data_IF_857168558645
#
_entry.id   IF_857168558645
#
_cell.length_a   1.000
_cell.length_b   1.000
_cell.length_c   1.000
_cell.angle_alpha   90.00
_cell.angle_beta   90.00
_cell.angle_gamma   90.00
#
_symmetry.space_group_name_H-M   'P 1'
#
loop_
_entity.id
_entity.type
_entity.pdbx_description
1 polymer ?
2 polymer ?
3 polymer ?
4 water ?
#
# COMPACT_ATOMS: atom_id res chain seq x y z
N UNK A 1 -18.33 -14.89 0.99
CA UNK A 1 -19.09 -14.04 0.01
C UNK A 1 -18.56 -14.10 -1.43
N UNK A 2 -19.14 -13.23 -2.25
CA UNK A 2 -18.83 -13.06 -3.66
C UNK A 2 -17.36 -12.72 -3.83
N UNK A 3 -16.72 -13.37 -4.80
CA UNK A 3 -15.32 -13.16 -5.04
C UNK A 3 -15.11 -12.44 -6.39
N UNK A 4 -14.21 -11.46 -6.42
CA UNK A 4 -13.85 -10.72 -7.64
C UNK A 4 -12.37 -10.91 -7.84
N UNK A 5 -12.00 -11.60 -8.90
CA UNK A 5 -10.60 -11.87 -9.16
C UNK A 5 -10.07 -11.06 -10.34
N UNK A 6 -9.06 -10.21 -10.15
CA UNK A 6 -8.52 -9.43 -11.30
C UNK A 6 -7.38 -10.15 -11.95
N UNK A 7 -7.18 -9.98 -13.26
CA UNK A 7 -6.02 -10.58 -13.91
C UNK A 7 -5.53 -9.59 -14.93
N UNK A 8 -4.19 -9.42 -15.06
CA UNK A 8 -3.23 -10.12 -14.21
C UNK A 8 -3.12 -9.27 -12.98
N UNK A 9 -2.47 -9.77 -11.93
CA UNK A 9 -2.32 -8.95 -10.76
C UNK A 9 -1.32 -7.80 -11.04
N UNK A 10 -0.35 -8.05 -11.90
CA UNK A 10 0.65 -7.05 -12.24
C UNK A 10 0.89 -7.13 -13.76
N UNK A 11 1.25 -6.01 -14.39
CA UNK A 11 1.38 -6.02 -15.83
C UNK A 11 2.37 -4.98 -16.23
N UNK A 12 3.29 -5.30 -17.13
CA UNK A 12 4.27 -4.28 -17.58
C UNK A 12 3.90 -3.79 -18.97
N UNK A 13 4.16 -2.53 -19.27
CA UNK A 13 3.78 -2.00 -20.56
C UNK A 13 4.53 -0.73 -20.87
N UNK A 14 4.40 -0.24 -22.09
CA UNK A 14 5.08 0.98 -22.45
C UNK A 14 4.07 1.98 -22.99
N UNK A 15 4.42 3.25 -22.98
CA UNK A 15 3.56 4.30 -23.49
C UNK A 15 3.18 3.92 -24.94
N UNK A 16 1.91 4.04 -25.27
CA UNK A 16 1.44 3.67 -26.58
C UNK A 16 0.88 2.26 -26.61
N UNK A 17 1.15 1.41 -25.61
CA UNK A 17 0.57 0.08 -25.74
C UNK A 17 -0.96 0.05 -25.50
N UNK A 18 -1.55 -1.09 -25.85
CA UNK A 18 -2.95 -1.34 -25.64
C UNK A 18 -2.93 -2.38 -24.56
N UNK A 19 -3.60 -2.15 -23.44
CA UNK A 19 -3.62 -3.17 -22.42
C UNK A 19 -5.04 -3.51 -22.06
N UNK A 20 -5.25 -4.70 -21.51
CA UNK A 20 -6.59 -5.00 -21.14
C UNK A 20 -6.43 -5.75 -19.85
N UNK A 21 -7.27 -5.37 -18.87
CA UNK A 21 -7.27 -5.92 -17.54
C UNK A 21 -8.61 -6.64 -17.43
N UNK A 22 -8.65 -7.80 -16.81
CA UNK A 22 -9.94 -8.45 -16.71
C UNK A 22 -10.37 -8.73 -15.26
N UNK A 23 -11.66 -8.83 -15.00
CA UNK A 23 -12.15 -9.05 -13.65
C UNK A 23 -13.27 -10.08 -13.74
N UNK A 24 -13.18 -11.13 -12.96
CA UNK A 24 -14.16 -12.22 -12.99
C UNK A 24 -14.83 -12.35 -11.64
N UNK A 25 -16.15 -12.50 -11.66
CA UNK A 25 -16.90 -12.62 -10.43
C UNK A 25 -17.34 -14.06 -10.18
N UNK A 26 -17.40 -14.47 -8.92
CA UNK A 26 -17.79 -15.85 -8.60
C UNK A 26 -19.27 -16.18 -8.86
N UNK A 27 -20.12 -15.15 -8.89
CA UNK A 27 -21.56 -15.27 -9.19
C UNK A 27 -21.84 -14.06 -10.07
N UNK A 28 -22.88 -14.12 -10.90
CA UNK A 28 -23.19 -13.01 -11.80
C UNK A 28 -23.56 -11.71 -11.09
N UNK A 29 -23.01 -10.60 -11.55
CA UNK A 29 -23.27 -9.29 -10.97
C UNK A 29 -23.97 -8.39 -11.98
N UNK A 30 -24.59 -8.99 -13.01
CA UNK A 30 -25.27 -8.25 -14.05
C UNK A 30 -24.32 -7.21 -14.60
N UNK A 31 -24.73 -5.95 -14.77
CA UNK A 31 -23.83 -4.93 -15.28
C UNK A 31 -23.31 -3.99 -14.17
N UNK A 32 -23.56 -4.36 -12.90
CA UNK A 32 -23.19 -3.48 -11.79
C UNK A 32 -21.71 -3.60 -11.41
N UNK A 33 -20.87 -3.02 -12.24
CA UNK A 33 -19.45 -3.13 -12.05
C UNK A 33 -18.78 -1.86 -12.46
N UNK A 34 -17.81 -1.42 -11.67
CA UNK A 34 -17.15 -0.18 -11.98
C UNK A 34 -15.64 -0.36 -12.03
N UNK A 35 -14.95 0.43 -12.86
CA UNK A 35 -13.49 0.38 -12.91
C UNK A 35 -12.91 1.68 -12.42
N UNK A 36 -11.79 1.60 -11.72
CA UNK A 36 -11.10 2.78 -11.19
C UNK A 36 -9.62 2.71 -11.46
N UNK A 37 -9.00 3.87 -11.53
CA UNK A 37 -7.57 3.96 -11.69
C UNK A 37 -7.09 4.71 -10.45
N UNK A 38 -6.05 4.23 -9.81
CA UNK A 38 -5.55 4.93 -8.62
C UNK A 38 -4.06 5.14 -8.77
N UNK A 39 -3.67 6.39 -8.74
CA UNK A 39 -2.27 6.74 -8.86
C UNK A 39 -1.70 6.78 -7.45
N UNK A 40 -0.41 6.52 -7.32
CA UNK A 40 0.18 6.56 -5.97
C UNK A 40 -0.15 7.87 -5.23
N UNK A 41 -0.42 7.74 -3.94
CA UNK A 41 -0.76 8.90 -3.12
C UNK A 41 -2.12 9.57 -3.34
N UNK A 42 -2.91 9.07 -4.29
CA UNK A 42 -4.21 9.68 -4.56
C UNK A 42 -5.37 8.70 -4.37
N UNK A 43 -6.60 9.23 -4.31
CA UNK A 43 -7.76 8.36 -4.15
C UNK A 43 -8.08 7.67 -5.48
N UNK A 44 -8.84 6.59 -5.46
CA UNK A 44 -9.16 5.95 -6.74
C UNK A 44 -9.99 6.93 -7.58
N UNK A 45 -9.93 6.87 -8.91
CA UNK A 45 -10.75 7.75 -9.74
C UNK A 45 -11.59 6.86 -10.64
N UNK A 46 -12.88 7.16 -10.69
CA UNK A 46 -13.85 6.44 -11.51
C UNK A 46 -13.55 6.58 -13.01
N UNK A 47 -13.45 5.48 -13.73
CA UNK A 47 -13.22 5.51 -15.17
C UNK A 47 -14.48 5.08 -15.90
N UNK A 48 -15.03 3.92 -15.52
CA UNK A 48 -16.17 3.27 -16.15
C UNK A 48 -17.17 2.83 -15.10
N UNK A 49 -18.43 3.17 -15.30
CA UNK A 49 -19.52 2.75 -14.40
C UNK A 49 -20.51 1.88 -15.15
N UNK A 50 -21.23 1.04 -14.42
CA UNK A 50 -22.24 0.18 -15.06
C UNK A 50 -21.60 -0.64 -16.19
N UNK A 51 -20.44 -1.26 -15.90
CA UNK A 51 -19.65 -2.13 -16.85
C UNK A 51 -19.11 -1.51 -18.11
N UNK A 52 -19.84 -0.60 -18.73
CA UNK A 52 -19.32 -0.06 -19.96
C UNK A 52 -19.52 1.42 -20.19
N UNK A 53 -20.22 2.14 -19.29
CA UNK A 53 -20.45 3.57 -19.56
C UNK A 53 -19.21 4.41 -19.23
N UNK A 54 -18.85 5.34 -20.11
CA UNK A 54 -17.67 6.13 -19.88
C UNK A 54 -18.03 7.25 -18.94
N UNK A 55 -17.30 7.36 -17.83
CA UNK A 55 -17.59 8.42 -16.88
C UNK A 55 -17.23 9.76 -17.49
N UNK A 56 -18.04 10.77 -17.17
CA UNK A 56 -17.84 12.10 -17.71
C UNK A 56 -16.48 12.72 -17.36
N UNK A 57 -15.76 13.17 -18.40
CA UNK A 57 -14.48 13.78 -18.16
C UNK A 57 -13.35 12.78 -18.22
N UNK A 58 -13.70 11.49 -18.41
CA UNK A 58 -12.68 10.47 -18.51
C UNK A 58 -12.28 10.32 -19.98
N UNK A 59 -10.98 10.28 -20.27
CA UNK A 59 -10.53 10.15 -21.67
C UNK A 59 -11.01 8.92 -22.40
N UNK A 60 -11.31 9.12 -23.68
CA UNK A 60 -11.86 8.06 -24.51
C UNK A 60 -10.99 6.84 -24.72
N UNK A 61 -9.69 6.91 -24.46
CA UNK A 61 -8.90 5.67 -24.62
C UNK A 61 -9.32 4.59 -23.64
N UNK A 62 -10.13 4.94 -22.65
CA UNK A 62 -10.55 3.92 -21.67
C UNK A 62 -11.85 3.32 -22.12
N UNK A 63 -11.91 2.00 -22.05
CA UNK A 63 -13.11 1.35 -22.46
C UNK A 63 -13.45 0.15 -21.58
N UNK A 64 -14.73 -0.04 -21.30
CA UNK A 64 -15.09 -1.21 -20.53
C UNK A 64 -16.18 -2.04 -21.20
N UNK A 65 -16.07 -3.37 -21.16
CA UNK A 65 -17.09 -4.25 -21.71
C UNK A 65 -17.32 -5.48 -20.81
N UNK A 66 -18.35 -6.26 -21.13
CA UNK A 66 -18.70 -7.44 -20.37
C UNK A 66 -19.89 -7.25 -19.45
N UNK A 67 -20.45 -8.36 -18.96
CA UNK A 67 -21.59 -8.39 -18.02
C UNK A 67 -21.64 -9.80 -17.39
N UNK A 68 -22.42 -10.01 -16.31
CA UNK A 68 -22.45 -11.35 -15.72
C UNK A 68 -21.26 -11.66 -14.82
N UNK A 69 -20.32 -12.48 -15.30
CA UNK A 69 -19.17 -12.84 -14.49
C UNK A 69 -17.83 -12.45 -15.07
N UNK A 70 -17.82 -11.88 -16.26
CA UNK A 70 -16.53 -11.53 -16.85
C UNK A 70 -16.49 -10.13 -17.44
N UNK A 71 -15.55 -9.29 -16.99
CA UNK A 71 -15.46 -7.92 -17.43
C UNK A 71 -14.03 -7.61 -17.79
N UNK A 72 -13.88 -6.64 -18.68
CA UNK A 72 -12.59 -6.20 -19.14
C UNK A 72 -12.55 -4.68 -19.30
N UNK A 73 -11.39 -4.12 -18.97
CA UNK A 73 -11.10 -2.70 -19.10
C UNK A 73 -9.97 -2.67 -20.13
N UNK A 74 -10.08 -1.86 -21.17
CA UNK A 74 -8.94 -1.80 -22.01
C UNK A 74 -8.58 -0.36 -22.16
N UNK A 75 -7.28 -0.09 -22.18
CA UNK A 75 -6.82 1.25 -22.37
C UNK A 75 -6.21 1.06 -23.76
N UNK A 76 -6.69 1.81 -24.74
CA UNK A 76 -6.22 1.56 -26.11
C UNK A 76 -4.82 2.08 -26.40
N UNK A 77 -4.48 3.29 -25.91
CA UNK A 77 -3.15 3.86 -26.11
C UNK A 77 -2.65 4.36 -24.75
N UNK A 78 -1.90 3.52 -24.02
CA UNK A 78 -1.37 3.89 -22.70
C UNK A 78 -0.61 5.19 -22.65
N UNK A 79 -0.98 6.09 -21.74
CA UNK A 79 -0.30 7.37 -21.56
C UNK A 79 0.50 7.29 -20.24
N UNK A 80 1.50 8.18 -20.02
CA UNK A 80 2.29 8.10 -18.78
C UNK A 80 1.48 8.10 -17.46
N UNK A 81 0.40 8.86 -17.41
CA UNK A 81 -0.44 8.88 -16.23
C UNK A 81 -1.17 7.56 -15.96
N UNK A 82 -1.10 6.60 -16.89
CA UNK A 82 -1.80 5.34 -16.71
C UNK A 82 -0.99 4.27 -15.98
N UNK A 83 0.25 4.62 -15.63
CA UNK A 83 1.10 3.69 -14.91
C UNK A 83 0.50 3.85 -13.54
N UNK A 84 -0.17 2.82 -13.08
CA UNK A 84 -0.90 2.97 -11.84
C UNK A 84 -1.50 1.65 -11.51
N UNK A 85 -2.35 1.64 -10.50
CA UNK A 85 -3.05 0.40 -10.09
C UNK A 85 -4.55 0.57 -10.42
N UNK A 86 -5.13 -0.44 -11.04
CA UNK A 86 -6.52 -0.42 -11.42
C UNK A 86 -7.34 -1.37 -10.58
N UNK A 87 -8.56 -0.97 -10.24
CA UNK A 87 -9.42 -1.84 -9.47
C UNK A 87 -10.81 -1.99 -10.07
N UNK A 88 -11.42 -3.16 -9.94
CA UNK A 88 -12.83 -3.27 -10.40
C UNK A 88 -13.63 -3.38 -9.09
N UNK A 89 -14.91 -2.99 -9.11
CA UNK A 89 -15.83 -3.04 -7.97
C UNK A 89 -17.21 -3.52 -8.42
N UNK A 90 -17.74 -4.45 -7.67
CA UNK A 90 -19.02 -5.04 -7.93
C UNK A 90 -20.03 -4.29 -7.01
N UNK A 91 -21.22 -3.92 -7.52
CA UNK A 91 -22.25 -3.25 -6.73
C UNK A 91 -23.65 -3.90 -6.82
N UNK A 92 -23.67 -5.16 -7.18
CA UNK A 92 -24.92 -5.94 -7.30
C UNK A 92 -25.34 -6.59 -5.99
N UNK A 93 -24.34 -7.04 -5.20
CA UNK A 93 -24.55 -7.70 -3.92
C UNK A 93 -23.79 -7.03 -2.81
N UNK A 94 -24.34 -7.01 -1.58
CA UNK A 94 -23.65 -6.45 -0.45
C UNK A 94 -22.89 -7.63 0.13
N UNK A 95 -21.64 -7.40 0.55
CA UNK A 95 -20.95 -6.12 0.50
C UNK A 95 -20.48 -5.87 -0.93
N UNK A 96 -20.34 -4.58 -1.28
CA UNK A 96 -19.89 -4.10 -2.58
C UNK A 96 -18.39 -4.29 -2.85
N UNK A 97 -17.95 -5.53 -3.00
CA UNK A 97 -16.56 -5.93 -3.25
C UNK A 97 -15.67 -5.27 -4.28
N UNK A 98 -14.39 -5.22 -3.95
CA UNK A 98 -13.38 -4.71 -4.84
C UNK A 98 -12.49 -5.86 -5.24
N UNK A 99 -11.94 -5.81 -6.44
CA UNK A 99 -10.98 -6.82 -6.85
C UNK A 99 -9.62 -6.55 -6.18
N UNK A 100 -8.65 -7.43 -6.37
CA UNK A 100 -7.34 -7.29 -5.71
C UNK A 100 -6.48 -6.24 -6.33
N UNK A 101 -6.89 -5.71 -7.46
CA UNK A 101 -6.06 -4.69 -8.09
C UNK A 101 -5.06 -5.21 -9.13
N UNK A 102 -4.74 -4.41 -10.14
CA UNK A 102 -3.70 -4.82 -11.04
C UNK A 102 -2.81 -3.62 -11.23
N UNK A 103 -1.52 -3.82 -10.94
CA UNK A 103 -0.48 -2.79 -11.02
C UNK A 103 0.05 -2.70 -12.45
N UNK A 104 0.09 -1.52 -13.03
CA UNK A 104 0.59 -1.43 -14.38
C UNK A 104 1.85 -0.60 -14.24
N UNK A 105 3.01 -1.15 -14.61
CA UNK A 105 4.27 -0.41 -14.46
C UNK A 105 5.09 -0.36 -15.79
N UNK A 106 6.12 0.49 -15.83
CA UNK A 106 6.94 0.70 -17.01
C UNK A 106 7.74 -0.57 -17.35
N UNK A 107 7.55 -1.13 -18.55
CA UNK A 107 8.29 -2.33 -18.92
C UNK A 107 9.76 -1.97 -19.19
N UNK A 108 10.66 -2.89 -18.91
CA UNK A 108 12.08 -2.70 -19.19
C UNK A 108 12.59 -4.12 -19.19
N UNK A 109 13.66 -4.14 -19.53
CA UNK A 109 14.26 -5.47 -19.64
C UNK A 109 14.41 -6.10 -18.25
N UNK A 110 14.44 -7.59 -18.23
CA UNK A 110 14.58 -8.30 -16.99
C UNK A 110 15.96 -8.00 -16.39
N UNK A 111 15.98 -7.74 -15.09
CA UNK A 111 17.22 -7.49 -14.37
C UNK A 111 17.15 -8.18 -13.03
N UNK A 112 18.13 -9.06 -12.78
CA UNK A 112 18.20 -9.79 -11.53
C UNK A 112 18.66 -8.85 -10.44
N UNK A 113 18.27 -9.14 -9.21
CA UNK A 113 18.70 -8.23 -8.11
C UNK A 113 20.14 -8.46 -7.69
N UNK A 114 20.79 -7.42 -7.20
CA UNK A 114 22.15 -7.58 -6.64
C UNK A 114 21.72 -7.81 -5.18
N UNK A 115 22.15 -8.90 -4.57
CA UNK A 115 21.76 -9.22 -3.22
C UNK A 115 22.90 -9.02 -2.24
N UNK A 116 22.57 -8.48 -1.05
CA UNK A 116 23.52 -8.21 0.02
C UNK A 116 22.89 -8.58 1.36
N UNK A 117 23.67 -9.14 2.29
CA UNK A 117 23.19 -9.51 3.60
C UNK A 117 24.00 -8.76 4.63
N UNK A 118 23.32 -8.15 5.60
CA UNK A 118 23.96 -7.35 6.60
C UNK A 118 23.74 -7.95 7.96
N UNK A 119 24.82 -8.22 8.72
CA UNK A 119 24.65 -8.80 10.06
C UNK A 119 24.26 -7.69 11.02
N UNK A 120 23.75 -8.04 12.20
CA UNK A 120 23.39 -6.94 13.09
C UNK A 120 24.64 -6.25 13.67
N UNK A 121 24.52 -4.94 13.89
CA UNK A 121 25.63 -4.19 14.46
C UNK A 121 25.84 -4.58 15.95
N UNK A 122 27.08 -4.51 16.38
CA UNK A 122 27.43 -4.79 17.77
C UNK A 122 26.70 -3.79 18.61
N UNK A 123 26.45 -2.60 18.08
CA UNK A 123 25.75 -1.59 18.85
C UNK A 123 24.31 -2.05 19.14
N UNK A 124 23.65 -2.61 18.12
CA UNK A 124 22.26 -3.07 18.35
C UNK A 124 22.30 -4.23 19.34
N UNK A 125 23.18 -5.21 19.09
CA UNK A 125 23.29 -6.37 19.98
C UNK A 125 23.36 -6.00 21.49
N UNK A 126 24.10 -4.94 21.84
CA UNK A 126 24.21 -4.49 23.23
C UNK A 126 22.86 -4.08 23.79
N UNK A 127 21.91 -3.74 22.93
CA UNK A 127 20.59 -3.37 23.42
C UNK A 127 19.70 -4.59 23.54
N UNK A 128 20.24 -5.75 23.17
CA UNK A 128 19.47 -6.98 23.28
C UNK A 128 18.68 -7.46 22.06
N UNK A 129 18.71 -6.71 20.96
CA UNK A 129 17.98 -7.19 19.78
C UNK A 129 18.94 -7.38 18.61
N UNK A 130 18.55 -8.22 17.66
CA UNK A 130 19.37 -8.49 16.53
C UNK A 130 18.57 -8.39 15.25
N UNK A 131 18.95 -7.44 14.39
CA UNK A 131 18.29 -7.28 13.10
C UNK A 131 19.17 -7.73 11.96
N UNK A 132 18.70 -8.68 11.15
CA UNK A 132 19.50 -9.09 10.04
C UNK A 132 18.77 -8.54 8.84
N UNK A 133 19.44 -7.74 8.01
CA UNK A 133 18.78 -7.20 6.84
C UNK A 133 19.34 -7.73 5.54
N UNK A 134 18.43 -7.93 4.60
CA UNK A 134 18.78 -8.44 3.28
C UNK A 134 18.35 -7.41 2.30
N UNK A 135 19.22 -7.08 1.35
CA UNK A 135 18.84 -6.11 0.34
C UNK A 135 18.86 -6.74 -1.05
N UNK A 136 17.81 -6.48 -1.83
CA UNK A 136 17.69 -6.91 -3.23
C UNK A 136 17.66 -5.57 -3.93
N UNK A 137 18.74 -5.25 -4.65
CA UNK A 137 18.88 -3.97 -5.30
C UNK A 137 18.63 -3.92 -6.83
N UNK A 138 17.88 -2.92 -7.29
CA UNK A 138 17.60 -2.73 -8.72
C UNK A 138 17.22 -3.98 -9.56
N UNK A 139 16.06 -4.58 -9.31
CA UNK A 139 15.66 -5.75 -10.10
C UNK A 139 14.37 -5.44 -10.88
N UNK A 140 13.98 -6.36 -11.75
CA UNK A 140 12.75 -6.22 -12.56
C UNK A 140 12.50 -7.57 -13.23
N UNK A 141 11.24 -8.03 -13.25
CA UNK A 141 10.05 -7.42 -12.70
C UNK A 141 9.96 -7.37 -11.17
N UNK A 142 8.92 -6.70 -10.66
CA UNK A 142 8.74 -6.52 -9.25
C UNK A 142 8.66 -7.75 -8.35
N UNK A 143 8.07 -8.83 -8.82
CA UNK A 143 7.94 -9.98 -7.97
C UNK A 143 9.30 -10.62 -7.61
N UNK A 144 9.50 -10.84 -6.32
CA UNK A 144 10.73 -11.42 -5.82
C UNK A 144 10.32 -12.14 -4.57
N UNK A 145 11.04 -13.18 -4.20
CA UNK A 145 10.74 -13.92 -2.99
C UNK A 145 12.03 -14.10 -2.18
N UNK A 146 11.93 -13.72 -0.91
CA UNK A 146 13.01 -13.76 0.04
C UNK A 146 12.66 -14.77 1.09
N UNK A 147 13.59 -15.69 1.34
CA UNK A 147 13.41 -16.71 2.35
C UNK A 147 14.58 -16.72 3.35
N UNK A 148 14.32 -16.46 4.62
CA UNK A 148 15.38 -16.47 5.61
C UNK A 148 15.59 -17.88 6.13
N UNK A 149 16.87 -18.24 6.31
CA UNK A 149 17.23 -19.52 6.86
C UNK A 149 18.30 -19.28 7.93
N UNK A 150 18.16 -19.92 9.07
CA UNK A 150 19.07 -19.83 10.19
C UNK A 150 19.53 -21.27 10.46
N UNK A 151 20.82 -21.57 10.36
CA UNK A 151 21.29 -22.95 10.57
C UNK A 151 20.33 -23.91 9.83
N UNK A 152 19.99 -23.53 8.60
CA UNK A 152 19.10 -24.31 7.76
C UNK A 152 17.65 -24.39 8.11
N UNK A 153 17.23 -23.74 9.19
CA UNK A 153 15.81 -23.77 9.54
C UNK A 153 15.17 -22.65 8.76
N UNK A 154 14.04 -22.98 8.15
CA UNK A 154 13.26 -22.02 7.38
C UNK A 154 12.62 -21.03 8.36
N UNK A 155 12.81 -19.73 8.17
CA UNK A 155 12.21 -18.79 9.12
C UNK A 155 10.81 -18.36 8.71
N UNK A 156 9.97 -18.06 9.70
CA UNK A 156 8.64 -17.63 9.36
C UNK A 156 8.04 -16.77 10.47
N UNK A 157 7.37 -15.71 10.08
CA UNK A 157 6.71 -14.86 11.06
C UNK A 157 7.62 -13.89 11.78
N UNK A 158 8.90 -13.89 11.45
CA UNK A 158 9.83 -12.97 12.16
C UNK A 158 10.62 -11.99 11.25
N UNK A 159 10.06 -11.73 10.07
CA UNK A 159 10.69 -10.81 9.14
C UNK A 159 9.65 -9.89 8.54
N UNK A 160 10.11 -8.75 8.03
CA UNK A 160 9.22 -7.79 7.38
C UNK A 160 9.97 -7.22 6.24
N UNK A 161 9.26 -6.91 5.16
CA UNK A 161 9.92 -6.33 3.99
C UNK A 161 9.10 -5.16 3.42
N UNK A 162 9.81 -4.28 2.71
CA UNK A 162 9.16 -3.19 2.02
C UNK A 162 9.90 -3.03 0.66
N UNK A 163 9.18 -2.49 -0.33
CA UNK A 163 9.68 -2.35 -1.70
C UNK A 163 9.60 -0.87 -2.11
N UNK A 164 10.62 -0.35 -2.78
CA UNK A 164 10.54 1.02 -3.25
C UNK A 164 9.55 1.15 -4.42
N UNK A 165 9.16 2.35 -4.78
CA UNK A 165 8.30 2.55 -5.93
C UNK A 165 9.25 2.41 -7.16
N UNK A 166 8.69 2.08 -8.33
CA UNK A 166 9.50 1.90 -9.55
C UNK A 166 10.38 3.10 -9.74
N UNK A 167 11.67 2.89 -10.02
CA UNK A 167 12.57 4.03 -10.18
C UNK A 167 12.25 4.78 -11.49
N UNK A 168 12.14 6.11 -11.45
CA UNK A 168 11.82 6.87 -12.66
C UNK A 168 12.88 6.87 -13.77
N UNK A 169 14.12 6.50 -13.45
CA UNK A 169 15.18 6.45 -14.47
C UNK A 169 15.49 4.98 -14.90
N UNK A 170 15.62 4.12 -13.91
CA UNK A 170 15.93 2.69 -14.01
C UNK A 170 14.79 1.80 -14.45
N UNK A 171 13.62 2.12 -13.90
CA UNK A 171 12.40 1.28 -14.05
C UNK A 171 12.56 0.03 -13.24
N UNK A 172 13.53 -0.01 -12.32
CA UNK A 172 13.75 -1.19 -11.48
C UNK A 172 13.15 -0.97 -10.07
N UNK A 173 13.10 -2.01 -9.26
CA UNK A 173 12.61 -1.91 -7.89
C UNK A 173 13.73 -2.39 -6.98
N UNK A 174 13.63 -2.06 -5.71
CA UNK A 174 14.59 -2.54 -4.72
C UNK A 174 13.74 -3.04 -3.53
N UNK A 175 14.26 -4.02 -2.81
CA UNK A 175 13.52 -4.59 -1.70
C UNK A 175 14.43 -4.82 -0.47
N UNK A 176 13.93 -4.41 0.69
CA UNK A 176 14.62 -4.55 1.92
C UNK A 176 13.87 -5.51 2.81
N UNK A 177 14.53 -6.56 3.32
CA UNK A 177 13.87 -7.46 4.24
C UNK A 177 14.65 -7.56 5.57
N UNK A 178 13.97 -7.32 6.70
CA UNK A 178 14.56 -7.40 8.02
C UNK A 178 14.13 -8.65 8.82
N UNK A 179 15.11 -9.49 9.22
CA UNK A 179 14.87 -10.63 10.10
C UNK A 179 15.19 -10.11 11.53
N UNK A 180 14.25 -10.26 12.47
CA UNK A 180 14.46 -9.78 13.82
C UNK A 180 14.44 -10.90 14.88
N UNK A 181 15.46 -10.95 15.73
CA UNK A 181 15.51 -11.99 16.75
C UNK A 181 16.04 -11.36 18.01
N UNK A 182 15.75 -11.97 19.16
CA UNK A 182 16.37 -11.47 20.38
C UNK A 182 17.90 -11.74 20.28
N UNK A 183 18.67 -10.98 21.04
CA UNK A 183 20.10 -11.18 21.05
C UNK A 183 20.33 -12.63 21.46
N UNK A 184 19.60 -13.09 22.47
CA UNK A 184 19.78 -14.48 22.90
C UNK A 184 19.62 -15.51 21.79
N UNK A 185 18.49 -15.50 21.10
CA UNK A 185 18.27 -16.45 20.00
C UNK A 185 19.35 -16.27 18.96
N UNK A 186 19.67 -15.03 18.69
CA UNK A 186 20.68 -14.76 17.69
C UNK A 186 21.92 -15.55 18.01
N UNK A 187 22.34 -15.47 19.25
CA UNK A 187 23.58 -16.12 19.73
C UNK A 187 23.53 -17.63 19.68
N UNK A 188 22.34 -18.20 19.61
CA UNK A 188 22.25 -19.66 19.57
C UNK A 188 22.41 -20.27 18.20
N UNK A 189 22.80 -19.50 17.19
CA UNK A 189 22.92 -20.07 15.85
C UNK A 189 24.10 -19.50 15.10
N UNK A 190 24.50 -20.11 13.99
CA UNK A 190 25.66 -19.57 13.27
C UNK A 190 25.42 -19.10 11.84
N UNK A 191 24.77 -19.90 11.01
CA UNK A 191 24.57 -19.52 9.62
C UNK A 191 23.27 -18.77 9.35
N UNK A 192 23.39 -17.49 9.05
CA UNK A 192 22.26 -16.63 8.74
C UNK A 192 22.26 -16.45 7.24
N UNK A 193 21.19 -16.91 6.59
CA UNK A 193 21.10 -16.86 5.14
C UNK A 193 19.85 -16.21 4.58
N UNK A 194 20.02 -15.46 3.50
CA UNK A 194 18.93 -14.79 2.79
C UNK A 194 18.88 -15.46 1.39
N UNK A 195 17.83 -16.24 1.15
CA UNK A 195 17.65 -16.92 -0.13
C UNK A 195 16.74 -16.12 -1.05
N UNK A 196 17.16 -15.85 -2.28
CA UNK A 196 16.35 -15.00 -3.15
C UNK A 196 15.94 -15.64 -4.46
N UNK A 197 14.64 -15.63 -4.77
CA UNK A 197 14.15 -16.19 -6.03
C UNK A 197 13.62 -15.02 -6.85
N UNK A 198 13.96 -15.03 -8.13
CA UNK A 198 13.54 -13.96 -9.02
C UNK A 198 13.64 -14.42 -10.44
N UNK A 199 12.82 -13.86 -11.29
CA UNK A 199 12.80 -14.26 -12.67
C UNK A 199 14.15 -14.13 -13.37
N UNK A 200 14.92 -13.10 -13.04
CA UNK A 200 16.21 -12.92 -13.68
C UNK A 200 17.34 -13.82 -13.16
N UNK A 201 17.04 -14.69 -12.21
CA UNK A 201 18.07 -15.53 -11.67
C UNK A 201 17.80 -16.94 -12.12
N UNK A 202 18.80 -17.52 -12.81
CA UNK A 202 18.71 -18.88 -13.29
C UNK A 202 18.19 -19.81 -12.16
N UNK A 203 18.76 -19.70 -10.97
CA UNK A 203 18.27 -20.49 -9.85
C UNK A 203 18.47 -19.53 -8.68
N UNK A 204 17.89 -19.86 -7.51
CA UNK A 204 17.97 -19.04 -6.31
C UNK A 204 19.38 -18.70 -5.87
N UNK A 205 19.57 -17.48 -5.44
CA UNK A 205 20.88 -17.09 -4.99
C UNK A 205 20.80 -16.98 -3.46
N UNK A 206 21.84 -17.43 -2.78
CA UNK A 206 21.86 -17.29 -1.35
C UNK A 206 23.08 -16.45 -0.89
N UNK A 207 22.83 -15.48 -0.01
CA UNK A 207 23.89 -14.67 0.57
C UNK A 207 23.83 -14.97 2.03
N UNK A 208 24.98 -15.25 2.64
CA UNK A 208 25.01 -15.55 4.05
C UNK A 208 26.30 -15.25 4.73
N UNK A 209 26.27 -15.41 6.06
CA UNK A 209 27.40 -15.23 6.92
C UNK A 209 27.29 -16.14 8.14
N UNK A 210 28.43 -16.38 8.78
CA UNK A 210 28.43 -17.18 10.00
C UNK A 210 28.61 -16.17 11.10
N UNK A 211 27.71 -16.20 12.07
CA UNK A 211 27.76 -15.27 13.19
C UNK A 211 29.07 -15.42 13.95
N UNK A 212 29.57 -14.28 14.41
CA UNK A 212 30.78 -14.27 15.19
C UNK A 212 32.06 -14.64 14.45
N UNK A 213 31.97 -15.10 13.21
CA UNK A 213 33.18 -15.44 12.51
C UNK A 213 33.95 -14.14 12.38
N UNK A 214 35.29 -13.92 12.67
CA UNK A 214 36.09 -12.69 12.62
C UNK A 214 37.46 -12.86 11.98
N UNK B 1 -20.28 20.77 -8.91
CA UNK B 1 -19.04 20.05 -8.48
C UNK B 1 -19.19 19.44 -7.07
N UNK B 2 -18.99 18.14 -7.04
CA UNK B 2 -19.07 17.40 -5.82
C UNK B 2 -17.71 17.22 -5.20
N UNK B 3 -17.59 17.50 -3.93
CA UNK B 3 -16.32 17.25 -3.29
C UNK B 3 -16.63 16.64 -1.89
N UNK B 4 -15.75 15.76 -1.42
CA UNK B 4 -15.88 15.17 -0.09
C UNK B 4 -14.53 15.24 0.55
N UNK B 5 -14.53 15.32 1.89
CA UNK B 5 -13.31 15.35 2.67
C UNK B 5 -13.48 14.68 4.05
N UNK B 6 -12.55 13.78 4.35
CA UNK B 6 -12.56 13.04 5.59
C UNK B 6 -11.81 13.78 6.71
N UNK B 7 -12.29 13.66 7.96
CA UNK B 7 -11.56 14.26 9.08
C UNK B 7 -11.71 13.33 10.30
N UNK B 8 -10.76 13.39 11.22
CA UNK B 8 -10.78 12.58 12.43
C UNK B 8 -9.37 12.50 12.99
N UNK B 9 -9.11 11.68 14.01
CA UNK B 9 -7.78 11.57 14.58
C UNK B 9 -6.78 10.77 13.73
N UNK B 10 -5.54 11.26 13.57
CA UNK B 10 -4.58 10.49 12.77
C UNK B 10 -4.05 9.31 13.52
N UNK B 11 -4.11 9.40 14.82
CA UNK B 11 -3.59 8.35 15.68
C UNK B 11 -4.61 7.86 16.65
N UNK B 12 -4.71 6.55 16.81
CA UNK B 12 -5.64 6.01 17.78
C UNK B 12 -5.03 4.80 18.41
N UNK B 13 -5.35 4.59 19.69
CA UNK B 13 -4.82 3.43 20.42
C UNK B 13 -5.76 2.24 20.40
N UNK B 14 -5.19 1.03 20.44
CA UNK B 14 -5.94 -0.20 20.44
C UNK B 14 -6.99 -0.14 21.53
N UNK B 15 -8.10 -0.82 21.27
CA UNK B 15 -9.34 -0.92 22.05
C UNK B 15 -10.14 0.37 21.98
N UNK B 16 -9.52 1.46 21.53
CA UNK B 16 -10.29 2.70 21.49
C UNK B 16 -11.32 2.75 20.36
N UNK B 17 -12.15 3.79 20.42
CA UNK B 17 -13.18 4.04 19.45
C UNK B 17 -12.74 5.16 18.49
N UNK B 18 -12.92 4.88 17.20
CA UNK B 18 -12.56 5.78 16.13
C UNK B 18 -13.79 6.33 15.47
N UNK B 19 -13.89 7.66 15.42
CA UNK B 19 -14.99 8.37 14.81
C UNK B 19 -14.41 9.18 13.65
N UNK B 20 -14.93 8.91 12.45
CA UNK B 20 -14.48 9.58 11.23
C UNK B 20 -15.67 10.33 10.67
N UNK B 21 -15.41 11.56 10.22
CA UNK B 21 -16.40 12.41 9.64
C UNK B 21 -16.13 12.71 8.14
N UNK B 22 -17.17 12.61 7.33
CA UNK B 22 -17.08 12.91 5.92
C UNK B 22 -17.91 14.14 5.76
N UNK B 23 -17.32 15.27 5.38
CA UNK B 23 -18.09 16.54 5.16
C UNK B 23 -18.08 16.70 3.65
N UNK B 24 -19.22 17.00 3.04
CA UNK B 24 -19.24 17.12 1.58
C UNK B 24 -20.00 18.37 1.11
N UNK B 25 -19.90 18.69 -0.19
CA UNK B 25 -20.63 19.82 -0.77
C UNK B 25 -20.96 19.43 -2.21
N UNK B 26 -21.94 20.08 -2.84
CA UNK B 26 -22.34 19.72 -4.20
C UNK B 26 -23.55 18.79 -4.28
N UNK B 27 -23.99 18.23 -3.17
CA UNK B 27 -25.17 17.36 -3.21
C UNK B 27 -25.76 17.33 -1.79
N UNK B 28 -26.96 16.83 -1.64
CA UNK B 28 -27.51 16.79 -0.33
C UNK B 28 -27.85 15.36 -0.03
N UNK B 29 -27.76 14.92 1.23
CA UNK B 29 -28.13 13.56 1.51
C UNK B 29 -29.63 13.48 1.62
N UNK B 30 -30.31 14.49 1.11
CA UNK B 30 -31.74 14.42 1.04
C UNK B 30 -32.07 14.28 -0.46
N UNK B 31 -31.07 14.28 -1.33
CA UNK B 31 -31.40 14.14 -2.75
C UNK B 31 -31.83 12.69 -2.98
N UNK B 32 -32.67 12.47 -3.98
CA UNK B 32 -33.18 11.14 -4.27
C UNK B 32 -32.15 10.04 -4.51
N UNK B 33 -32.27 8.97 -3.75
CA UNK B 33 -31.41 7.80 -3.84
C UNK B 33 -29.91 7.96 -3.67
N UNK B 34 -29.46 9.15 -3.27
CA UNK B 34 -28.01 9.32 -3.12
C UNK B 34 -27.43 8.47 -1.96
N UNK B 35 -26.17 8.06 -2.10
CA UNK B 35 -25.48 7.31 -1.06
C UNK B 35 -24.10 7.91 -0.78
N UNK B 36 -23.59 7.62 0.42
CA UNK B 36 -22.26 8.03 0.79
C UNK B 36 -21.72 6.72 1.45
N UNK B 37 -20.56 6.26 1.03
CA UNK B 37 -20.00 5.01 1.55
C UNK B 37 -18.59 5.32 2.07
N UNK B 38 -18.01 4.33 2.73
CA UNK B 38 -16.68 4.42 3.31
C UNK B 38 -15.91 3.21 2.81
N UNK B 39 -14.66 3.43 2.42
CA UNK B 39 -13.79 2.38 1.92
C UNK B 39 -12.41 2.60 2.58
N UNK B 40 -11.67 1.55 2.88
CA UNK B 40 -10.37 1.79 3.55
C UNK B 40 -9.29 1.10 2.74
N UNK B 41 -8.06 1.47 3.01
CA UNK B 41 -6.94 0.88 2.27
C UNK B 41 -5.71 0.78 3.17
N UNK B 42 -5.42 -0.39 3.73
CA UNK B 42 -4.23 -0.53 4.60
C UNK B 42 -2.99 -0.25 3.72
N UNK B 43 -1.90 0.28 4.30
CA UNK B 43 -0.76 0.56 3.40
C UNK B 43 -0.30 -0.63 2.53
N UNK B 44 -0.11 -0.35 1.26
CA UNK B 44 0.30 -1.37 0.32
C UNK B 44 -0.77 -2.40 -0.03
N UNK B 45 -1.95 -2.34 0.60
CA UNK B 45 -3.00 -3.32 0.28
C UNK B 45 -4.12 -2.82 -0.68
N UNK B 46 -5.09 -3.69 -0.92
CA UNK B 46 -6.24 -3.46 -1.79
C UNK B 46 -7.31 -2.63 -1.09
N UNK B 47 -8.29 -2.14 -1.84
CA UNK B 47 -9.37 -1.37 -1.26
C UNK B 47 -10.30 -2.33 -0.56
N UNK B 48 -10.87 -1.88 0.54
CA UNK B 48 -11.81 -2.73 1.27
C UNK B 48 -13.09 -1.92 1.61
N UNK B 49 -14.23 -2.42 1.16
CA UNK B 49 -15.50 -1.74 1.37
C UNK B 49 -15.93 -1.86 2.82
N UNK B 50 -16.41 -0.77 3.42
CA UNK B 50 -16.83 -0.79 4.83
C UNK B 50 -18.33 -0.62 5.10
N UNK B 51 -18.95 0.35 4.45
CA UNK B 51 -20.34 0.61 4.71
C UNK B 51 -20.89 1.69 3.79
N UNK B 52 -22.20 1.84 3.79
CA UNK B 52 -22.75 2.92 2.97
C UNK B 52 -24.06 3.31 3.59
N UNK B 53 -24.45 4.56 3.39
CA UNK B 53 -25.75 5.05 3.89
C UNK B 53 -26.41 5.85 2.78
N UNK B 54 -27.73 5.69 2.64
CA UNK B 54 -28.49 6.42 1.60
C UNK B 54 -29.34 7.52 2.20
N UNK B 55 -29.78 8.44 1.35
CA UNK B 55 -30.62 9.54 1.80
C UNK B 55 -31.97 9.07 2.44
N UNK B 56 -32.52 7.91 2.06
CA UNK B 56 -33.74 7.43 2.71
C UNK B 56 -33.37 6.72 4.04
N UNK B 57 -32.09 6.82 4.42
CA UNK B 57 -31.55 6.30 5.64
C UNK B 57 -31.35 4.77 5.80
N UNK B 58 -31.33 4.03 4.69
CA UNK B 58 -31.06 2.58 4.71
C UNK B 58 -29.54 2.56 4.97
N UNK B 59 -29.06 1.59 5.75
CA UNK B 59 -27.63 1.47 6.10
C UNK B 59 -27.18 0.04 5.80
N UNK B 60 -25.94 -0.15 5.36
CA UNK B 60 -25.45 -1.51 5.10
C UNK B 60 -23.97 -1.53 5.52
N UNK B 61 -23.53 -2.66 6.04
CA UNK B 61 -22.19 -2.80 6.55
C UNK B 61 -21.50 -4.04 6.05
N UNK B 62 -20.20 -3.93 6.00
CA UNK B 62 -19.36 -5.06 5.69
C UNK B 62 -19.71 -6.14 6.76
N UNK B 63 -19.97 -7.37 6.34
CA UNK B 63 -20.30 -8.42 7.34
C UNK B 63 -19.13 -8.71 8.30
N UNK B 64 -17.91 -8.67 7.80
CA UNK B 64 -16.74 -8.87 8.63
C UNK B 64 -16.54 -7.79 9.73
N UNK B 65 -17.11 -6.60 9.56
CA UNK B 65 -16.89 -5.53 10.55
C UNK B 65 -18.19 -5.04 11.18
N UNK B 66 -19.28 -5.67 10.78
CA UNK B 66 -20.60 -5.27 11.23
C UNK B 66 -20.68 -4.91 12.71
N UNK B 67 -20.21 -5.79 13.59
CA UNK B 67 -20.29 -5.51 15.02
C UNK B 67 -19.53 -4.27 15.50
N UNK B 68 -18.52 -3.82 14.76
CA UNK B 68 -17.74 -2.66 15.24
C UNK B 68 -18.10 -1.34 14.51
N UNK B 69 -18.95 -1.39 13.47
CA UNK B 69 -19.28 -0.18 12.74
C UNK B 69 -20.66 0.40 12.95
N UNK B 70 -20.71 1.72 12.98
CA UNK B 70 -21.99 2.42 13.02
C UNK B 70 -21.87 3.55 11.99
N UNK B 71 -22.80 3.68 11.05
CA UNK B 71 -22.69 4.79 10.13
C UNK B 71 -23.94 5.62 10.35
N UNK B 72 -23.80 6.94 10.29
CA UNK B 72 -24.97 7.78 10.53
C UNK B 72 -24.89 9.03 9.68
N UNK B 73 -26.00 9.73 9.46
CA UNK B 73 -25.84 10.94 8.68
C UNK B 73 -26.38 12.15 9.37
N UNK B 74 -25.87 13.32 9.01
CA UNK B 74 -26.42 14.54 9.56
C UNK B 74 -26.68 15.41 8.33
N UNK B 75 -27.88 15.27 7.80
CA UNK B 75 -28.32 15.87 6.58
C UNK B 75 -28.17 17.37 6.55
N UNK B 76 -28.52 18.02 7.65
CA UNK B 76 -28.45 19.47 7.70
C UNK B 76 -27.03 19.96 7.78
N UNK B 77 -26.08 19.14 8.25
CA UNK B 77 -24.68 19.58 8.28
C UNK B 77 -23.88 19.05 7.07
N UNK B 78 -24.55 18.29 6.19
CA UNK B 78 -23.88 17.65 5.05
C UNK B 78 -22.70 16.82 5.54
N UNK B 79 -22.95 15.95 6.49
CA UNK B 79 -21.90 15.09 6.97
C UNK B 79 -22.41 13.67 7.19
N UNK B 80 -21.46 12.73 7.08
CA UNK B 80 -21.75 11.31 7.31
C UNK B 80 -20.66 10.91 8.25
N UNK B 81 -21.04 10.23 9.32
CA UNK B 81 -20.09 9.80 10.32
C UNK B 81 -20.04 8.29 10.39
N UNK B 82 -18.85 7.75 10.52
CA UNK B 82 -18.62 6.34 10.64
C UNK B 82 -17.85 6.18 11.97
N UNK B 83 -18.42 5.36 12.85
CA UNK B 83 -17.82 5.06 14.13
C UNK B 83 -17.38 3.62 14.17
N UNK B 84 -16.10 3.39 14.43
CA UNK B 84 -15.56 2.05 14.53
C UNK B 84 -15.08 1.84 15.96
N UNK B 85 -15.57 0.80 16.62
CA UNK B 85 -15.21 0.56 18.01
C UNK B 85 -14.14 -0.47 18.08
N UNK B 86 -13.52 -0.54 19.27
CA UNK B 86 -12.51 -1.56 19.53
C UNK B 86 -11.47 -1.74 18.41
N UNK B 87 -10.83 -0.65 18.04
CA UNK B 87 -9.84 -0.82 16.98
C UNK B 87 -8.62 -1.55 17.44
N UNK B 88 -7.93 -2.15 16.48
CA UNK B 88 -6.70 -2.84 16.76
C UNK B 88 -5.70 -2.40 15.66
N UNK B 89 -4.42 -2.78 15.79
CA UNK B 89 -3.44 -2.38 14.76
C UNK B 89 -3.80 -2.66 13.30
N UNK B 90 -4.45 -3.78 13.01
CA UNK B 90 -4.84 -4.10 11.62
C UNK B 90 -5.83 -3.08 11.02
N UNK B 91 -6.39 -2.22 11.86
CA UNK B 91 -7.28 -1.20 11.36
C UNK B 91 -6.46 0.02 10.85
N UNK B 92 -5.13 -0.04 10.89
CA UNK B 92 -4.42 1.14 10.38
C UNK B 92 -4.61 1.11 8.86
N UNK B 93 -5.05 2.24 8.32
CA UNK B 93 -5.33 2.30 6.89
C UNK B 93 -5.65 3.72 6.53
N UNK B 94 -5.72 3.98 5.23
CA UNK B 94 -6.20 5.27 4.78
C UNK B 94 -7.73 5.00 4.56
N UNK B 95 -8.55 5.87 5.15
CA UNK B 95 -10.02 5.76 5.08
C UNK B 95 -10.59 6.79 4.12
N UNK B 96 -11.38 6.36 3.13
CA UNK B 96 -12.00 7.28 2.16
C UNK B 96 -13.53 7.24 2.27
N UNK B 97 -14.20 8.39 2.09
CA UNK B 97 -15.66 8.36 1.98
C UNK B 97 -15.91 8.66 0.48
N UNK B 98 -17.06 8.28 -0.02
CA UNK B 98 -17.31 8.49 -1.43
C UNK B 98 -18.83 8.62 -1.72
N UNK B 99 -19.12 9.34 -2.79
CA UNK B 99 -20.44 9.57 -3.26
C UNK B 99 -20.88 8.49 -4.20
N UNK B 100 -22.15 8.16 -4.08
CA UNK B 100 -22.80 7.19 -4.96
C UNK B 100 -24.06 7.89 -5.51
N UNK B 101 -24.16 7.97 -6.81
CA UNK B 101 -25.30 8.59 -7.45
C UNK B 101 -26.56 7.80 -7.22
N UNK B 102 -27.70 8.48 -7.26
CA UNK B 102 -28.99 7.80 -7.17
C UNK B 102 -29.48 7.65 -8.63
N UNK B 103 -30.58 6.94 -8.94
CA UNK B 103 -31.01 6.82 -10.34
C UNK B 103 -31.33 8.16 -11.00
N UNK B 104 -31.08 8.24 -12.30
CA UNK B 104 -31.45 9.46 -13.00
C UNK B 104 -32.99 9.52 -13.03
N UNK B 105 -33.51 10.73 -12.89
CA UNK B 105 -34.96 10.95 -12.94
C UNK B 105 -35.35 11.91 -14.10
N UNK B 106 -36.57 11.76 -14.57
CA UNK B 106 -37.05 12.63 -15.65
C UNK B 106 -38.38 13.06 -15.10
N UNK B 107 -38.51 14.38 -14.89
CA UNK B 107 -39.71 14.96 -14.30
C UNK B 107 -39.99 14.11 -13.05
N UNK B 108 -38.96 13.96 -12.21
CA UNK B 108 -39.09 13.22 -10.98
C UNK B 108 -39.62 11.81 -11.16
N UNK B 109 -39.13 11.15 -12.20
CA UNK B 109 -39.49 9.76 -12.40
C UNK B 109 -38.18 9.03 -12.69
N UNK B 110 -37.88 8.00 -11.90
CA UNK B 110 -36.65 7.23 -12.07
C UNK B 110 -36.72 6.52 -13.43
N UNK B 111 -35.71 6.74 -14.27
CA UNK B 111 -35.66 6.15 -15.61
C UNK B 111 -34.36 5.44 -15.92
N UNK B 112 -33.30 5.71 -15.15
CA UNK B 112 -32.02 5.03 -15.38
C UNK B 112 -31.30 4.66 -14.09
N UNK B 113 -31.06 3.36 -13.90
CA UNK B 113 -30.34 2.96 -12.70
C UNK B 113 -28.83 2.70 -12.96
N UNK B 114 -28.41 2.67 -14.22
CA UNK B 114 -27.01 2.46 -14.52
C UNK B 114 -26.10 3.43 -13.74
N UNK B 115 -26.46 4.71 -13.55
CA UNK B 115 -25.53 5.56 -12.81
C UNK B 115 -25.23 5.20 -11.35
N UNK B 116 -26.03 4.33 -10.73
CA UNK B 116 -25.74 3.97 -9.36
C UNK B 116 -24.65 2.94 -9.30
N UNK B 117 -24.27 2.37 -10.43
CA UNK B 117 -23.26 1.33 -10.35
C UNK B 117 -21.78 1.78 -10.38
N UNK B 118 -21.41 2.51 -9.32
CA UNK B 118 -20.03 3.02 -9.12
C UNK B 118 -20.07 3.97 -7.93
N UNK B 119 -18.90 4.26 -7.34
CA UNK B 119 -18.82 5.30 -6.33
C UNK B 119 -18.05 6.31 -7.22
N UNK B 120 -18.75 7.37 -7.64
CA UNK B 120 -18.21 8.35 -8.64
C UNK B 120 -17.28 9.47 -8.21
N UNK B 121 -17.35 9.88 -6.93
CA UNK B 121 -16.45 10.94 -6.44
C UNK B 121 -15.96 10.53 -5.07
N UNK B 122 -14.65 10.66 -4.89
CA UNK B 122 -13.99 10.26 -3.67
C UNK B 122 -13.32 11.38 -2.90
N UNK B 123 -13.17 11.23 -1.59
CA UNK B 123 -12.47 12.25 -0.83
C UNK B 123 -10.98 11.88 -0.95
N UNK B 124 -10.11 12.82 -0.58
CA UNK B 124 -8.65 12.56 -0.64
C UNK B 124 -8.23 11.37 0.27
N UNK B 125 -8.95 11.10 1.34
CA UNK B 125 -8.58 9.99 2.21
C UNK B 125 -7.89 10.51 3.45
N UNK B 126 -8.12 9.85 4.57
CA UNK B 126 -7.46 10.26 5.78
C UNK B 126 -6.71 9.05 6.36
N UNK B 127 -5.44 9.26 6.64
CA UNK B 127 -4.56 8.22 7.16
C UNK B 127 -4.72 8.06 8.65
N UNK B 128 -5.05 6.85 9.09
CA UNK B 128 -5.22 6.57 10.51
C UNK B 128 -4.27 5.43 10.94
N UNK B 129 -3.52 5.70 12.00
CA UNK B 129 -2.56 4.73 12.54
C UNK B 129 -3.04 4.24 13.89
N UNK B 130 -3.09 2.93 14.06
CA UNK B 130 -3.51 2.41 15.35
C UNK B 130 -2.31 1.78 16.05
N UNK B 131 -1.90 2.44 17.14
CA UNK B 131 -0.75 1.99 17.92
C UNK B 131 -0.86 2.52 19.35
N UNK B 132 -0.40 1.72 20.30
CA UNK B 132 -0.44 2.16 21.69
C UNK B 132 0.83 2.95 21.98
N UNK B 133 1.78 3.21 21.01
CA UNK B 133 3.03 3.92 21.24
C UNK B 133 3.00 5.42 21.56
N UNK B 134 3.88 5.70 22.33
CA UNK B 134 4.05 7.13 22.62
C UNK B 134 5.14 7.62 21.66
N UNK B 135 5.20 8.92 21.45
CA UNK B 135 6.24 9.48 20.61
C UNK B 135 7.60 8.93 21.05
N UNK B 136 8.45 8.57 20.09
CA UNK B 136 9.77 8.03 20.40
C UNK B 136 10.78 8.12 19.25
N UNK B 137 11.99 8.58 19.57
CA UNK B 137 13.02 8.71 18.55
C UNK B 137 13.68 7.37 18.17
N UNK B 138 14.17 7.26 16.92
CA UNK B 138 14.82 6.04 16.40
C UNK B 138 16.22 5.79 16.95
N UNK B 139 16.62 4.51 16.93
CA UNK B 139 17.97 4.12 17.26
C UNK B 139 18.53 3.97 15.84
N UNK B 140 19.74 4.42 15.59
CA UNK B 140 20.26 4.27 14.25
C UNK B 140 21.43 3.33 14.23
N UNK B 141 21.36 2.28 13.42
CA UNK B 141 22.46 1.35 13.39
C UNK B 141 23.05 1.26 12.02
N UNK B 142 24.34 0.90 11.92
CA UNK B 142 25.01 0.79 10.60
C UNK B 142 24.68 -0.48 9.88
N UNK B 143 24.66 -0.41 8.57
CA UNK B 143 24.44 -1.59 7.71
C UNK B 143 25.74 -1.58 6.88
N UNK B 144 26.64 -2.50 7.18
CA UNK B 144 27.91 -2.53 6.44
C UNK B 144 28.18 -3.86 5.77
N UNK B 145 28.77 -3.79 4.56
CA UNK B 145 29.15 -4.91 3.67
C UNK B 145 29.95 -6.09 4.35
N UNK B 152 28.46 -3.75 -11.88
CA UNK B 152 27.96 -4.99 -11.29
C UNK B 152 28.59 -5.30 -9.92
N UNK B 153 29.87 -4.94 -9.82
CA UNK B 153 30.74 -5.09 -8.63
C UNK B 153 30.51 -3.85 -7.74
N UNK B 154 29.23 -3.69 -7.42
CA UNK B 154 28.74 -2.61 -6.60
C UNK B 154 28.83 -3.10 -5.16
N UNK B 155 28.99 -2.17 -4.24
CA UNK B 155 29.05 -2.50 -2.82
C UNK B 155 27.84 -1.77 -2.20
N UNK B 156 27.32 -2.27 -1.08
CA UNK B 156 26.16 -1.63 -0.46
C UNK B 156 26.32 -1.33 1.00
N UNK B 157 25.77 -0.23 1.44
CA UNK B 157 25.81 0.02 2.87
C UNK B 157 24.60 0.86 3.23
N UNK B 158 24.34 1.04 4.51
CA UNK B 158 23.19 1.83 4.86
C UNK B 158 23.06 2.06 6.33
N UNK B 159 21.84 2.46 6.70
CA UNK B 159 21.49 2.74 8.09
C UNK B 159 20.08 2.13 8.31
N UNK B 160 19.89 1.58 9.49
CA UNK B 160 18.67 0.90 9.92
C UNK B 160 18.16 1.84 10.95
N UNK B 161 17.03 2.48 10.63
CA UNK B 161 16.43 3.47 11.51
C UNK B 161 15.35 2.72 12.28
N UNK B 162 15.68 2.29 13.48
CA UNK B 162 14.80 1.44 14.25
C UNK B 162 14.03 1.93 15.45
N UNK B 163 12.78 1.47 15.58
CA UNK B 163 11.93 1.77 16.73
C UNK B 163 11.56 3.21 17.01
N UNK B 164 10.89 3.84 16.05
CA UNK B 164 10.51 5.19 16.29
C UNK B 164 9.00 5.32 16.07
N UNK B 165 8.43 6.42 16.56
CA UNK B 165 7.02 6.71 16.41
C UNK B 165 6.75 8.18 16.70
N UNK B 166 5.85 8.80 15.91
CA UNK B 166 5.12 8.20 14.78
C UNK B 166 5.90 8.51 13.51
N UNK B 167 5.30 8.28 12.35
CA UNK B 167 5.93 8.67 11.08
C UNK B 167 5.84 10.21 11.07
N UNK B 168 6.67 10.88 10.28
CA UNK B 168 7.67 10.33 9.40
C UNK B 168 9.05 10.56 9.93
N UNK B 169 10.03 10.04 9.21
CA UNK B 169 11.41 10.33 9.54
C UNK B 169 12.06 10.72 8.18
N UNK B 170 13.10 11.58 8.21
CA UNK B 170 13.78 11.91 6.95
C UNK B 170 15.21 11.40 7.01
N UNK B 171 15.69 10.87 5.89
CA UNK B 171 17.05 10.39 5.82
C UNK B 171 17.69 10.92 4.55
N UNK B 172 18.94 11.39 4.66
CA UNK B 172 19.66 11.81 3.49
C UNK B 172 21.07 11.21 3.68
N UNK B 173 21.89 11.25 2.64
CA UNK B 173 23.26 10.78 2.70
C UNK B 173 24.21 11.99 2.43
N UNK B 174 25.31 12.04 3.17
CA UNK B 174 26.32 13.10 3.08
C UNK B 174 25.67 14.45 2.99
N UNK B 175 24.88 14.76 4.00
CA UNK B 175 24.19 16.04 4.12
C UNK B 175 23.43 16.46 2.87
N UNK B 176 23.05 15.49 2.05
CA UNK B 176 22.31 15.82 0.84
C UNK B 176 23.10 15.73 -0.44
N UNK B 177 24.41 15.51 -0.35
CA UNK B 177 25.26 15.44 -1.54
C UNK B 177 25.28 14.09 -2.21
N UNK B 178 24.87 13.05 -1.47
CA UNK B 178 24.86 11.73 -2.05
C UNK B 178 23.40 11.41 -2.37
N UNK B 179 23.13 11.21 -3.65
CA UNK B 179 21.78 10.88 -4.12
C UNK B 179 21.77 9.67 -5.07
N UNK B 180 22.77 9.55 -5.93
CA UNK B 180 22.69 8.44 -6.85
C UNK B 180 22.92 7.13 -6.12
N UNK B 181 22.07 6.14 -6.39
CA UNK B 181 22.21 4.84 -5.76
C UNK B 181 21.58 4.77 -4.36
N UNK B 182 20.90 5.82 -3.95
CA UNK B 182 20.27 5.84 -2.65
C UNK B 182 18.85 5.26 -2.72
N UNK B 183 18.51 4.37 -1.80
CA UNK B 183 17.15 3.84 -1.72
C UNK B 183 16.72 3.88 -0.26
N UNK B 184 15.72 4.71 0.03
CA UNK B 184 15.20 4.80 1.37
C UNK B 184 13.83 4.08 1.29
N UNK B 185 13.71 2.94 1.95
CA UNK B 185 12.48 2.17 1.92
C UNK B 185 11.37 2.68 2.80
N UNK B 186 10.12 2.35 2.43
CA UNK B 186 9.00 2.79 3.28
C UNK B 186 9.13 1.99 4.58
N UNK B 187 8.81 2.63 5.67
CA UNK B 187 8.86 2.04 7.02
C UNK B 187 7.78 0.97 7.16
N UNK B 188 8.04 0.00 8.03
CA UNK B 188 7.08 -1.04 8.33
C UNK B 188 6.69 -0.75 9.80
N UNK B 189 5.44 -1.02 10.15
CA UNK B 189 4.93 -0.81 11.49
C UNK B 189 5.12 -2.17 12.11
N UNK B 190 6.02 -2.27 13.10
CA UNK B 190 6.30 -3.54 13.77
C UNK B 190 5.19 -3.93 14.73
N UNK B 191 5.16 -5.20 15.11
CA UNK B 191 4.11 -5.64 16.01
C UNK B 191 4.21 -4.90 17.32
N UNK B 192 5.38 -4.34 17.63
CA UNK B 192 5.55 -3.58 18.85
C UNK B 192 4.79 -2.24 18.79
N UNK B 193 4.44 -1.79 17.58
CA UNK B 193 3.73 -0.49 17.44
C UNK B 193 4.69 0.67 17.08
N UNK B 194 5.93 0.30 16.80
CA UNK B 194 6.95 1.28 16.45
C UNK B 194 7.35 1.02 15.01
N UNK B 195 7.77 2.06 14.32
CA UNK B 195 8.15 1.86 12.94
C UNK B 195 9.63 1.49 12.82
N UNK B 196 10.00 1.02 11.63
CA UNK B 196 11.39 0.74 11.38
C UNK B 196 11.60 0.80 9.90
N UNK B 197 12.73 1.37 9.50
CA UNK B 197 13.08 1.50 8.10
C UNK B 197 14.58 1.41 7.82
N UNK B 198 14.90 1.06 6.60
CA UNK B 198 16.29 1.00 6.23
C UNK B 198 16.44 2.02 5.10
N UNK B 199 17.65 2.53 4.94
CA UNK B 199 18.02 3.44 3.88
C UNK B 199 19.37 2.90 3.43
N UNK B 200 19.53 2.56 2.16
CA UNK B 200 20.81 2.03 1.76
C UNK B 200 21.35 2.83 0.57
N UNK B 201 22.60 2.59 0.23
CA UNK B 201 23.19 3.23 -0.93
C UNK B 201 24.22 2.29 -1.54
N UNK B 202 24.20 2.21 -2.86
CA UNK B 202 25.09 1.35 -3.64
C UNK B 202 26.15 2.26 -4.32
N UNK B 203 27.41 1.83 -4.27
CA UNK B 203 28.49 2.63 -4.86
C UNK B 203 29.48 1.69 -5.52
N UNK B 204 30.33 2.24 -6.44
CA UNK B 204 31.34 1.40 -7.12
C UNK B 204 32.22 0.81 -6.01
N UNK B 205 32.42 -0.50 -6.06
CA UNK B 205 33.20 -1.17 -5.00
C UNK B 205 34.55 -0.55 -4.67
N UNK B 206 34.85 0.54 -5.35
CA UNK B 206 36.10 1.25 -5.16
C UNK B 206 35.90 2.47 -4.24
N UNK B 207 34.75 3.14 -4.37
CA UNK B 207 34.51 4.35 -3.60
C UNK B 207 34.71 4.16 -2.11
N UNK B 208 34.56 2.93 -1.66
CA UNK B 208 34.74 2.63 -0.24
C UNK B 208 36.06 3.17 0.32
N UNK B 211 36.29 7.86 -0.52
CA UNK B 211 35.00 8.51 -0.17
C UNK B 211 34.28 8.08 1.17
N UNK B 212 33.71 9.01 1.94
CA UNK B 212 33.02 8.61 3.20
C UNK B 212 31.48 8.68 3.08
N UNK B 213 30.80 7.85 3.89
CA UNK B 213 29.33 7.76 3.84
C UNK B 213 28.66 7.97 5.20
N UNK B 214 27.86 9.02 5.29
CA UNK B 214 27.20 9.27 6.54
C UNK B 214 25.69 9.48 6.30
N UNK B 215 24.83 8.77 7.04
CA UNK B 215 23.39 8.98 6.84
C UNK B 215 22.95 10.02 7.83
N UNK B 216 22.12 10.98 7.40
CA UNK B 216 21.61 12.04 8.30
C UNK B 216 20.16 11.69 8.50
N UNK B 217 19.82 11.35 9.74
CA UNK B 217 18.47 10.91 10.13
C UNK B 217 17.80 11.96 10.97
N UNK B 218 16.55 12.25 10.70
CA UNK B 218 15.87 13.28 11.49
C UNK B 218 14.41 12.89 11.74
N UNK B 219 14.04 12.73 13.01
CA UNK B 219 12.67 12.40 13.36
C UNK B 219 12.10 13.64 14.08
N UNK B 220 11.46 14.55 13.33
CA UNK B 220 10.93 15.79 13.90
C UNK B 220 10.09 15.60 15.13
N UNK B 221 9.12 14.68 15.09
CA UNK B 221 8.24 14.40 16.22
C UNK B 221 8.90 14.32 17.57
N UNK B 222 10.07 13.68 17.65
CA UNK B 222 10.78 13.54 18.95
C UNK B 222 12.03 14.41 19.10
N UNK B 223 12.27 15.30 18.14
CA UNK B 223 13.46 16.16 18.18
C UNK B 223 14.67 15.26 18.28
N UNK B 224 14.84 14.37 17.30
CA UNK B 224 15.99 13.47 17.31
C UNK B 224 16.76 13.54 16.01
N UNK B 225 17.92 14.19 15.98
CA UNK B 225 18.73 14.21 14.75
C UNK B 225 19.96 13.36 15.03
N UNK B 226 20.37 12.58 14.04
CA UNK B 226 21.50 11.71 14.22
C UNK B 226 22.26 11.68 12.90
N UNK B 227 23.59 11.72 12.95
CA UNK B 227 24.38 11.57 11.74
C UNK B 227 25.19 10.33 12.09
N UNK B 228 25.16 9.32 11.22
CA UNK B 228 25.91 8.10 11.48
C UNK B 228 26.78 7.76 10.29
N UNK B 229 28.08 7.81 10.51
CA UNK B 229 29.04 7.51 9.45
C UNK B 229 29.15 5.99 9.45
N UNK B 230 29.08 5.42 8.27
CA UNK B 230 29.10 3.98 8.12
C UNK B 230 30.31 3.55 7.29
N UNK B 231 31.09 2.61 7.76
CA UNK B 231 32.19 2.19 6.90
C UNK B 231 32.34 0.68 6.86
N UNK B 232 33.18 0.18 5.95
CA UNK B 232 33.43 -1.26 5.81
C UNK B 232 34.17 -1.94 6.98
N UNK B 233 33.51 -1.99 8.15
CA UNK B 233 34.03 -2.59 9.42
C UNK B 233 35.54 -2.97 9.49
N UNK B 234 35.86 -4.12 10.10
CA UNK B 234 37.25 -4.62 10.23
C UNK B 234 38.28 -3.57 10.72
N UNK B 235 37.92 -2.71 11.72
CA UNK B 235 38.72 -1.59 12.36
C UNK B 235 39.03 -0.35 11.46
N UNK C 1 -27.96 -9.08 1.15
CA UNK C 1 -27.76 -9.90 -0.08
C UNK C 1 -27.68 -9.01 -1.32
N UNK C 2 -28.84 -8.68 -1.90
CA UNK C 2 -28.87 -7.86 -3.10
C UNK C 2 -28.71 -6.36 -2.86
N UNK C 3 -28.07 -5.68 -3.81
CA UNK C 3 -27.86 -4.25 -3.70
C UNK C 3 -29.21 -3.54 -3.67
N UNK C 4 -29.20 -2.32 -3.14
CA UNK C 4 -30.39 -1.48 -3.04
C UNK C 4 -31.10 -1.34 -4.39
N UNK C 5 -30.32 -1.18 -5.46
CA UNK C 5 -30.89 -0.99 -6.78
C UNK C 5 -30.99 -2.26 -7.66
N UNK C 6 -30.68 -3.42 -7.09
CA UNK C 6 -30.74 -4.68 -7.82
C UNK C 6 -32.17 -5.16 -8.13
N UNK C 7 -32.25 -6.05 -9.11
CA UNK C 7 -33.50 -6.65 -9.56
C UNK C 7 -34.36 -5.72 -10.38
#
# INVERSE_FOLDING_TARGET
>A
ALQLTQSPSSLSASVGDRITITCRASQGVTSALAWYRQKPGSPPQLLIYDASSLESGVPSRFSGSGSGTEFTLTISTLRPEDFATYYCQQLHFYPHTFGGGTRVDVRRTVAAPSVFIFPPSDEQLKSGTASVVCLLNNFYPREAKVQWKVDNALQSGNSQESVTEQDSKDSTYSLSSTLTLSKADYEKHKVYECEVTHQGLSSPVTKSFNRGEC
>B
RITLKESGPPLVKPTQTLTLTCSFSGFSLSDFGVGVGWIRQPPGKALEWLAIIYSDDDKRYSPSLNTRLTITKDTSKNQVVLVMTRVSPVDTATYFCAHRRGPTTLFGVPIARGPVNAMDVWGQGITVTISSTSTKGPSVFPLAPSSKSTAGAAAALGCLVKDYFPEPVTVSWNSGALTSGVHTFPAVLQSSGLYSLSSVVTVPSSSLGTQTYTCNVNHKPSNTKVDKRVEPKSC
>C
ALDKWAS
#
